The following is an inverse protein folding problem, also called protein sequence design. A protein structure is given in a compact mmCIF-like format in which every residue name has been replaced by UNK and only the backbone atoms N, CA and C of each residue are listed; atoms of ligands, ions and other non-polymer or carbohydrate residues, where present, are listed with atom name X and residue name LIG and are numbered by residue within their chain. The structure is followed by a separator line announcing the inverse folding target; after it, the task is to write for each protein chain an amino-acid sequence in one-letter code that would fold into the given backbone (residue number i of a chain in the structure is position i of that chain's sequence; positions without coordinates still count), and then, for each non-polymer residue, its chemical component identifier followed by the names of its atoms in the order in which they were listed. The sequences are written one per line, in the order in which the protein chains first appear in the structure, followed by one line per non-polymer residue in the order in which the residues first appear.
data_IF_536680157726
#
_entry.id   IF_536680157726
#
_cell.length_a   1.000
_cell.length_b   1.000
_cell.length_c   1.000
_cell.angle_alpha   90.00
_cell.angle_beta   90.00
_cell.angle_gamma   90.00
#
_symmetry.space_group_name_H-M   'P 1'
#
loop_
_entity.id
_entity.type
_entity.pdbx_description
1 polymer ?
#
# COMPACT_ATOMS: atom_id res chain seq x y z
N UNK A 1 -4.43 -40.82 7.86
CA UNK A 1 -4.51 -39.18 8.25
C UNK A 1 -6.25 -38.89 8.31
N UNK A 2 -6.58 -38.41 9.40
CA UNK A 2 -8.02 -38.59 9.38
C UNK A 2 -7.98 -36.81 9.06
N UNK A 3 -8.56 -36.16 8.39
CA UNK A 3 -8.86 -35.12 7.52
C UNK A 3 -10.09 -35.22 8.61
N UNK A 4 -9.49 -33.85 9.74
CA UNK A 4 -10.63 -33.20 10.49
C UNK A 4 -10.91 -31.81 9.98
N UNK A 5 -12.36 -31.77 9.99
CA UNK A 5 -12.50 -30.55 8.89
C UNK A 5 -12.20 -29.56 9.48
N UNK A 6 -12.69 -29.19 10.82
CA UNK A 6 -12.17 -28.56 11.71
C UNK A 6 -10.64 -27.69 11.76
N UNK A 7 -9.88 -28.86 11.40
CA UNK A 7 -8.28 -28.26 11.68
C UNK A 7 -7.89 -27.97 10.19
N UNK A 8 -8.47 -28.37 9.08
CA UNK A 8 -8.90 -27.72 7.67
C UNK A 8 -9.00 -26.18 8.05
N UNK A 9 -10.39 -25.87 8.68
CA UNK A 9 -11.01 -25.20 8.80
C UNK A 9 -10.11 -23.81 9.19
N UNK A 10 -9.39 -24.27 10.53
CA UNK A 10 -8.26 -23.59 11.38
C UNK A 10 -7.52 -23.04 10.74
N UNK A 11 -6.99 -23.92 9.31
CA UNK A 11 -5.43 -23.40 8.60
C UNK A 11 -6.25 -22.81 7.45
N UNK A 12 -7.33 -22.96 7.27
CA UNK A 12 -8.01 -22.14 6.08
C UNK A 12 -8.27 -20.69 6.26
N UNK A 13 -8.88 -20.16 7.92
CA UNK A 13 -8.93 -19.04 8.37
C UNK A 13 -7.56 -18.45 8.54
N UNK A 14 -6.68 -18.71 9.16
CA UNK A 14 -5.43 -18.62 9.26
C UNK A 14 -4.35 -18.05 8.22
N UNK A 15 -5.07 -19.26 6.83
CA UNK A 15 -3.87 -18.75 6.08
C UNK A 15 -4.55 -17.48 5.32
N UNK A 16 -6.13 -17.33 5.37
CA UNK A 16 -6.90 -16.67 4.56
C UNK A 16 -6.71 -14.66 4.67
N UNK A 17 -6.68 -15.18 6.83
CA UNK A 17 -6.19 -13.49 7.36
C UNK A 17 -4.98 -12.95 7.01
N UNK A 18 -3.82 -14.00 6.71
CA UNK A 18 -2.88 -13.40 6.03
C UNK A 18 -2.68 -12.92 4.64
N UNK A 19 -3.57 -13.17 4.31
CA UNK A 19 -4.37 -12.59 2.72
C UNK A 19 -4.59 -11.08 2.60
N UNK A 20 -5.51 -10.91 4.15
CA UNK A 20 -6.36 -9.62 4.17
C UNK A 20 -5.24 -8.38 5.34
N UNK A 21 -4.10 -9.43 5.70
CA UNK A 21 -3.11 -8.09 5.86
C UNK A 21 -2.50 -7.67 4.77
N UNK A 22 -3.32 -6.24 4.57
CA UNK A 22 -2.37 -5.50 3.27
C UNK A 22 -1.80 -4.62 4.03
N UNK A 23 -0.72 -4.04 3.34
CA UNK A 23 -0.46 -2.11 4.79
C UNK A 23 -1.59 -1.26 4.14
N UNK A 24 -1.27 -0.54 5.44
CA UNK A 24 -2.77 0.20 5.84
C UNK A 24 -2.07 1.44 4.24
N UNK A 25 -1.15 2.13 4.09
CA UNK A 25 -0.79 2.83 2.26
C UNK A 25 -1.31 2.10 1.27
N UNK A 26 -1.80 0.88 1.11
CA UNK A 26 -2.00 0.12 0.23
C UNK A 26 -3.67 0.47 -0.03
N UNK A 27 -4.27 0.45 1.08
CA UNK A 27 -5.77 0.96 1.15
C UNK A 27 -6.66 2.02 1.20
N UNK A 28 -5.28 3.02 1.12
CA UNK A 28 -6.03 4.44 1.00
C UNK A 28 -6.97 5.26 2.41
N UNK A 29 -6.25 4.84 3.29
CA UNK A 29 -6.15 4.95 4.73
C UNK A 29 -6.18 6.29 5.17
N UNK A 30 -7.29 6.83 6.19
CA UNK A 30 -6.91 8.52 6.06
C UNK A 30 -5.37 8.52 6.67
N UNK A 31 -4.91 9.94 5.79
CA UNK A 31 -3.61 10.46 5.93
C UNK A 31 -2.37 9.43 5.12
N UNK A 32 -3.13 8.90 4.46
CA UNK A 32 -2.11 8.01 3.09
C UNK A 32 -2.92 8.09 1.44
N UNK A 33 -2.26 8.49 0.79
CA UNK A 33 -2.69 8.43 -0.62
C UNK A 33 -2.67 6.96 -1.12
N UNK A 34 -3.98 6.48 -1.59
CA UNK A 34 -3.68 4.97 -2.56
C UNK A 34 -2.90 4.98 -3.41
N UNK A 35 -1.92 3.76 -3.48
CA UNK A 35 -1.25 3.82 -4.89
C UNK A 35 -1.57 3.80 -6.40
N UNK A 36 -2.97 3.58 -6.09
CA UNK A 36 -3.68 3.95 -7.39
C UNK A 36 -3.84 5.71 -8.03
N UNK A 37 -3.93 6.52 -6.75
CA UNK A 37 -4.00 7.89 -7.30
C UNK A 37 -2.94 8.55 -6.84
N UNK A 38 -1.90 7.84 -6.93
CA UNK A 38 -0.17 8.15 -6.84
C UNK A 38 0.16 8.37 -8.49
N UNK A 39 0.95 9.40 -8.93
CA UNK A 39 1.26 10.07 -9.74
C UNK A 39 2.66 10.10 -9.83
N UNK A 40 3.51 9.80 -11.37
CA UNK A 40 5.17 10.04 -11.26
C UNK A 40 5.36 11.51 -11.99
N UNK A 41 5.98 12.24 -11.56
CA UNK A 41 6.32 14.05 -11.87
C UNK A 41 8.20 13.69 -11.43
N UNK A 42 8.47 14.43 -12.48
CA UNK A 42 9.90 15.07 -12.92
C UNK A 42 9.96 16.58 -13.28
N UNK A 43 10.98 17.36 -12.34
CA UNK A 43 10.81 18.80 -12.54
C UNK A 43 13.07 19.08 -12.74
N UNK A 44 12.06 19.37 -14.24
CA UNK A 44 13.74 19.19 -15.60
C UNK A 44 14.00 21.00 -15.63
N UNK A 45 15.32 21.15 -15.52
CA UNK A 45 15.44 22.37 -15.81
C UNK A 45 15.56 23.40 -14.44
N UNK A 46 15.33 23.27 -13.24
CA UNK A 46 15.07 24.14 -11.67
C UNK A 46 16.32 24.82 -11.62
N UNK A 47 17.37 25.15 -12.03
CA UNK A 47 18.00 26.30 -11.71
C UNK A 47 18.63 25.96 -10.10
N UNK A 48 18.77 25.25 -9.66
CA UNK A 48 18.97 25.13 -8.24
C UNK A 48 17.55 24.97 -7.03
N UNK A 49 16.72 25.20 -8.18
CA UNK A 49 15.35 25.14 -7.02
C UNK A 49 14.47 23.91 -6.88
N UNK A 50 15.34 23.22 -7.45
CA UNK A 50 14.39 21.57 -7.37
C UNK A 50 14.16 21.04 -6.25
N UNK A 51 14.14 20.94 -5.01
CA UNK A 51 14.00 20.58 -4.01
C UNK A 51 12.25 20.88 -3.49
N UNK A 52 12.43 22.32 -3.13
CA UNK A 52 11.29 23.49 -2.34
C UNK A 52 10.26 23.71 -3.58
N UNK A 53 10.62 23.80 -4.39
CA UNK A 53 9.84 23.36 -6.24
C UNK A 53 8.47 22.69 -6.01
N UNK A 54 9.80 21.38 -6.38
CA UNK A 54 8.90 20.02 -6.79
C UNK A 54 8.14 19.67 -5.61
N UNK A 55 8.66 19.64 -4.12
CA UNK A 55 7.68 19.57 -2.96
C UNK A 55 6.42 20.20 -2.83
N UNK A 56 6.76 21.46 -3.38
CA UNK A 56 5.17 22.60 -3.59
C UNK A 56 4.00 21.68 -4.18
N UNK A 57 5.19 21.07 -5.48
CA UNK A 57 3.69 20.69 -6.95
C UNK A 57 3.05 19.57 -6.61
N UNK A 58 4.02 18.56 -5.64
CA UNK A 58 3.85 16.86 -5.61
C UNK A 58 3.16 16.58 -4.38
N UNK A 59 2.63 17.73 -3.25
CA UNK A 59 1.93 17.72 -2.01
C UNK A 59 0.36 18.08 -2.30
#
# INVERSE_FOLDING_TARGET
MKSNRRKFIKASVASAASFQIVPRHVIGGQGHTPPSETYGAALIGCGGRGPGTYEGMVR
#
